data_IF_896908907162
#
_entry.id   IF_896908907162
#
_cell.length_a   1.000
_cell.length_b   1.000
_cell.length_c   1.000
_cell.angle_alpha   90.00
_cell.angle_beta   90.00
_cell.angle_gamma   90.00
#
_symmetry.space_group_name_H-M   'P 1'
#
loop_
_entity.id
_entity.type
_entity.pdbx_description
1 polymer ?
#
# COMPACT_ATOMS: atom_id res chain seq x y z
N UNK A 1 2.43 -12.72 -8.83
CA UNK A 1 1.50 -11.74 -9.83
C UNK A 1 2.51 -10.41 -10.03
N UNK A 2 2.42 -9.54 -11.09
CA UNK A 2 3.02 -7.63 -10.68
C UNK A 2 1.34 -7.17 -11.19
N UNK A 3 1.16 -6.29 -10.66
CA UNK A 3 -0.22 -5.84 -10.56
C UNK A 3 -0.45 -4.67 -11.09
N UNK A 4 -1.07 -4.47 -12.38
CA UNK A 4 -1.36 -2.32 -13.03
C UNK A 4 -1.35 -1.61 -12.13
N UNK A 5 -1.35 -0.24 -12.32
CA UNK A 5 -1.73 0.62 -11.67
C UNK A 5 -3.41 1.11 -12.09
N UNK A 6 -3.32 1.00 -13.28
CA UNK A 6 -4.71 1.72 -13.81
C UNK A 6 -6.11 0.77 -14.09
N UNK A 7 -5.67 -0.45 -13.23
CA UNK A 7 -6.94 -0.92 -13.23
C UNK A 7 -7.99 -0.32 -12.04
N UNK A 8 -8.85 -0.71 -12.41
CA UNK A 8 -10.40 -0.27 -11.40
C UNK A 8 -10.13 -0.63 -10.00
N UNK A 9 -10.73 -0.39 -9.09
CA UNK A 9 -10.62 -0.58 -7.83
C UNK A 9 -11.33 -2.25 -7.47
N UNK A 10 -12.73 -2.38 -8.59
CA UNK A 10 -13.24 -3.73 -8.59
C UNK A 10 -12.75 -4.79 -8.90
N UNK A 11 -11.49 -4.43 -10.55
CA UNK A 11 -11.23 -5.20 -11.26
C UNK A 11 -10.22 -5.74 -10.10
N UNK A 12 -9.16 -4.52 -9.72
CA UNK A 12 -8.07 -5.15 -8.70
C UNK A 12 -8.53 -6.32 -7.26
N UNK A 13 -9.74 -6.01 -6.64
CA UNK A 13 -10.32 -7.14 -5.96
C UNK A 13 -10.59 -7.86 -6.60
N UNK A 14 -11.28 -8.16 -7.33
CA UNK A 14 -11.46 -9.56 -8.45
C UNK A 14 -10.31 -10.52 -8.82
N UNK A 15 -8.80 -9.99 -9.53
CA UNK A 15 -7.63 -10.37 -9.15
C UNK A 15 -7.21 -10.64 -8.08
N UNK A 16 -7.07 -10.25 -7.29
CA UNK A 16 -6.76 -10.47 -5.23
C UNK A 16 -7.94 -11.23 -5.60
N UNK A 17 -8.82 -11.95 -5.24
CA UNK A 17 -9.88 -12.80 -4.96
C UNK A 17 -9.09 -13.99 -5.32
N UNK A 18 -8.57 -14.13 -6.82
CA UNK A 18 -8.30 -15.42 -7.67
C UNK A 18 -6.26 -15.33 -6.98
N UNK A 19 -5.21 -13.87 -6.74
CA UNK A 19 -4.68 -14.37 -6.20
C UNK A 19 -4.77 -15.74 -5.15
N UNK A 20 -5.87 -15.38 -4.52
CA UNK A 20 -6.01 -16.21 -3.00
C UNK A 20 -6.31 -17.47 -3.21
N UNK A 21 -7.61 -17.91 -4.08
CA UNK A 21 -7.99 -19.03 -4.08
C UNK A 21 -6.99 -19.98 -4.74
N UNK A 22 -6.38 -19.44 -5.88
CA UNK A 22 -4.82 -20.19 -6.81
C UNK A 22 -3.62 -20.29 -5.63
N UNK A 23 -3.98 -19.81 -4.24
CA UNK A 23 -2.97 -19.44 -3.49
C UNK A 23 -1.48 -18.93 -3.93
N UNK A 24 -1.33 -17.88 -4.79
CA UNK A 24 0.07 -17.42 -4.93
C UNK A 24 0.54 -17.18 -3.53
N UNK A 25 1.80 -16.93 -3.79
CA UNK A 25 2.63 -16.43 -2.30
C UNK A 25 2.69 -15.43 -2.24
N UNK A 26 2.39 -14.42 -3.07
CA UNK A 26 2.13 -12.65 -3.31
C UNK A 26 2.03 -12.09 -4.47
N UNK A 27 2.05 -10.77 -4.22
CA UNK A 27 2.38 -9.92 -5.26
C UNK A 27 2.85 -8.82 -5.41
N UNK A 28 3.33 -7.97 -6.65
CA UNK A 28 4.15 -6.84 -6.79
C UNK A 28 3.47 -5.51 -7.43
N UNK A 29 3.24 -5.01 -6.42
CA UNK A 29 2.37 -3.53 -6.27
C UNK A 29 3.20 -2.46 -7.06
N UNK A 30 3.47 -1.32 -7.99
CA UNK A 30 2.76 -2.01 -9.15
C UNK A 30 3.35 -2.02 -10.01
N UNK A 31 2.98 -1.77 -11.37
CA UNK A 31 3.60 -1.66 -13.20
C UNK A 31 3.64 -0.45 -13.20
N UNK A 32 3.70 -0.15 -14.43
CA UNK A 32 3.75 1.88 -14.82
C UNK A 32 2.39 2.16 -15.27
N UNK A 33 1.88 3.14 -15.24
CA UNK A 33 0.91 3.62 -15.44
C UNK A 33 0.67 4.09 -16.92
N UNK A 34 -0.45 4.21 -17.72
CA UNK A 34 -0.45 4.70 -19.18
C UNK A 34 -1.27 6.21 -18.70
N UNK A 35 -1.47 6.68 -17.68
CA UNK A 35 -2.74 7.84 -17.32
C UNK A 35 -1.19 8.83 -17.56
N UNK A 36 -1.40 10.06 -17.86
CA UNK A 36 -0.66 11.47 -18.47
C UNK A 36 -1.24 12.58 -17.30
N UNK A 37 -2.53 12.38 -16.88
CA UNK A 37 -2.72 13.55 -15.36
C UNK A 37 -2.13 14.01 -14.63
N UNK A 38 -1.97 15.22 -14.23
CA UNK A 38 -1.30 15.38 -13.33
C UNK A 38 0.02 15.79 -13.53
N UNK A 39 0.80 15.59 -15.00
CA UNK A 39 2.15 16.16 -15.08
C UNK A 39 2.41 17.54 -15.17
N UNK A 40 3.53 18.14 -14.96
CA UNK A 40 4.00 19.76 -15.00
C UNK A 40 4.56 19.66 -16.21
N UNK A 41 4.64 18.72 -17.28
CA UNK A 41 5.37 18.35 -18.57
C UNK A 41 4.23 19.16 -19.37
N UNK A 42 4.88 20.18 -20.44
CA UNK A 42 3.66 20.38 -21.54
C UNK A 42 2.89 19.35 -22.17
N UNK A 43 1.59 19.11 -22.37
CA UNK A 43 1.33 18.35 -23.14
C UNK A 43 1.53 18.13 -24.56
N UNK A 44 1.73 18.85 -25.37
CA UNK A 44 2.14 18.47 -27.05
C UNK A 44 3.55 17.92 -26.56
N UNK A 45 4.57 18.19 -25.84
CA UNK A 45 5.46 17.42 -25.54
C UNK A 45 5.19 15.90 -25.10
N UNK A 46 4.26 15.95 -23.71
CA UNK A 46 4.03 14.26 -23.11
C UNK A 46 3.57 13.41 -24.83
N UNK A 47 2.43 14.38 -25.44
CA UNK A 47 2.01 13.88 -26.78
C UNK A 47 2.99 13.30 -27.84
N UNK A 48 4.08 14.26 -28.04
CA UNK A 48 5.18 13.28 -28.74
C UNK A 48 6.14 12.41 -28.27
N UNK A 49 6.05 11.97 -27.64
CA UNK A 49 7.10 10.94 -26.51
C UNK A 49 6.20 10.16 -26.77
N UNK A 50 4.93 9.75 -27.03
CA UNK A 50 4.07 8.80 -27.55
C UNK A 50 3.61 7.65 -26.43
N UNK A 51 3.27 6.21 -26.77
CA UNK A 51 2.68 5.23 -26.47
C UNK A 51 3.78 5.03 -25.38
N UNK A 52 3.64 4.72 -23.93
CA UNK A 52 4.78 4.13 -22.93
C UNK A 52 3.90 3.71 -21.53
N UNK A 53 4.90 3.07 -20.80
CA UNK A 53 4.31 3.25 -19.35
C UNK A 53 4.91 4.47 -18.83
N UNK A 54 4.33 5.22 -17.67
CA UNK A 54 4.70 6.72 -17.20
C UNK A 54 5.72 5.67 -15.57
N UNK A 55 6.31 5.89 -15.39
CA UNK A 55 7.31 5.43 -13.85
C UNK A 55 7.46 6.61 -12.98
N UNK A 56 8.16 6.51 -11.44
CA UNK A 56 8.51 7.54 -10.91
C UNK A 56 7.22 8.10 -10.37
N UNK A 57 7.83 9.16 -9.26
CA UNK A 57 6.63 9.93 -8.76
C UNK A 57 5.16 10.10 -9.03
N UNK A 58 4.51 9.76 -9.92
CA UNK A 58 3.44 10.22 -10.01
C UNK A 58 3.00 8.65 -10.32
N UNK A 59 3.35 7.89 -10.06
CA UNK A 59 2.86 6.33 -9.26
C UNK A 59 2.81 6.31 -7.91
N UNK A 60 3.38 7.13 -6.94
CA UNK A 60 3.63 7.06 -5.74
C UNK A 60 2.53 7.21 -4.90
N UNK A 61 1.61 7.90 -5.09
CA UNK A 61 -0.28 7.62 -4.40
C UNK A 61 -0.85 6.12 -4.91
N UNK A 62 -0.91 6.03 -5.92
CA UNK A 62 -1.48 4.83 -6.54
C UNK A 62 -1.18 3.40 -6.00
N UNK A 63 0.27 3.55 -6.73
CA UNK A 63 1.02 2.52 -5.63
C UNK A 63 0.72 2.19 -4.48
N UNK A 64 0.60 3.07 -3.05
CA UNK A 64 0.41 2.84 -1.88
C UNK A 64 -0.89 2.35 -1.20
N UNK A 65 -2.21 2.71 -2.28
CA UNK A 65 -3.52 3.00 -2.38
C UNK A 65 -3.60 0.87 -3.15
N UNK A 66 -2.77 0.91 -4.12
CA UNK A 66 -2.37 -0.39 -4.13
C UNK A 66 -2.29 -1.54 -2.93
N UNK A 67 -1.33 -1.33 -2.57
CA UNK A 67 -0.63 -2.11 -1.69
C UNK A 67 -1.09 -2.04 -0.60
N UNK A 68 -1.88 -1.38 0.32
CA UNK A 68 -2.93 -1.16 1.00
C UNK A 68 -4.20 -2.06 0.98
N UNK A 69 -4.94 -2.00 -0.43
CA UNK A 69 -5.95 -2.90 -0.63
C UNK A 69 -5.53 -4.33 -0.68
N UNK A 70 -4.08 -4.76 -1.43
CA UNK A 70 -3.55 -5.64 -1.80
C UNK A 70 -3.31 -6.72 -0.22
N UNK A 71 -2.69 -5.80 1.05
CA UNK A 71 -2.91 -6.20 2.23
C UNK A 71 -4.06 -6.68 3.01
N UNK A 72 -4.97 -5.39 2.80
CA UNK A 72 -6.88 -5.66 3.79
C UNK A 72 -7.17 -7.26 3.06
N UNK A 73 -6.92 -7.64 1.17
CA UNK A 73 -7.31 -8.42 0.86
C UNK A 73 -6.54 -9.94 0.98
N UNK A 74 -5.21 -10.02 1.17
CA UNK A 74 -4.57 -10.84 1.11
C UNK A 74 -4.50 -11.64 2.50
N UNK A 75 -4.53 -10.09 3.27
CA UNK A 75 -4.41 -11.33 4.72
C UNK A 75 -2.71 -10.41 4.67
N UNK A 76 -2.38 -11.19 6.23
CA UNK A 76 -1.12 -11.41 6.63
C UNK A 76 0.01 -11.98 6.03
N UNK A 77 -0.21 -13.02 5.40
CA UNK A 77 0.80 -14.27 4.97
C UNK A 77 1.28 -14.07 3.42
N UNK A 78 0.63 -13.04 2.79
CA UNK A 78 0.93 -13.19 1.64
C UNK A 78 1.99 -11.94 1.69
N UNK A 79 3.45 -12.61 0.44
CA UNK A 79 3.81 -11.16 0.52
C UNK A 79 3.76 -10.03 -0.50
N UNK A 80 3.80 -9.14 -0.34
CA UNK A 80 3.94 -7.93 -0.64
C UNK A 80 5.07 -6.98 -1.59
N UNK A 81 5.66 -6.90 -2.45
CA UNK A 81 6.34 -6.33 -2.83
C UNK A 81 6.33 -4.79 -3.38
N UNK A 82 5.78 -3.84 -2.63
CA UNK A 82 5.63 -2.43 -3.18
C UNK A 82 6.42 -1.74 -3.84
N UNK A 83 6.11 -1.13 -5.01
CA UNK A 83 6.97 -0.41 -6.05
C UNK A 83 6.22 0.58 -7.17
N UNK A 84 6.95 1.86 -6.77
CA UNK A 84 5.96 2.43 -7.46
C UNK A 84 6.85 4.27 -7.20
N UNK A 85 7.45 5.48 -7.48
CA UNK A 85 7.62 6.72 -7.22
C UNK A 85 9.14 6.14 -6.24
N UNK A 86 9.46 5.61 -5.82
CA UNK A 86 10.48 5.14 -4.84
C UNK A 86 11.61 5.78 -5.02
N UNK A 87 12.09 7.26 -3.84
CA UNK A 87 12.95 8.22 -4.44
C UNK A 87 14.56 8.10 -3.04
N UNK A 88 13.20 7.91 -1.76
CA UNK A 88 13.56 8.69 -0.64
C UNK A 88 13.44 7.52 0.61
N UNK A 89 14.16 7.33 1.66
CA UNK A 89 13.46 6.28 2.78
C UNK A 89 12.16 6.62 3.49
N UNK A 90 11.81 8.19 3.20
CA UNK A 90 10.40 8.57 3.61
C UNK A 90 9.32 7.31 2.23
N UNK A 91 9.39 7.43 1.32
CA UNK A 91 8.61 6.93 0.13
C UNK A 91 8.78 5.47 0.51
N UNK A 92 10.23 4.58 0.90
CA UNK A 92 9.99 3.00 1.16
C UNK A 92 9.43 2.77 2.42
N UNK A 93 9.48 3.87 3.41
CA UNK A 93 8.63 3.40 4.98
C UNK A 93 7.06 3.63 4.48
N UNK A 94 6.76 4.47 3.50
CA UNK A 94 5.03 5.03 2.97
C UNK A 94 4.21 3.80 2.68
N UNK A 95 5.71 2.87 1.77
CA UNK A 95 4.91 1.60 1.11
C UNK A 95 4.81 0.24 2.25
N UNK A 96 5.54 0.59 3.19
CA UNK A 96 5.96 -0.40 4.34
C UNK A 96 5.20 -0.40 5.20
N UNK A 97 4.69 0.76 5.69
CA UNK A 97 3.14 1.51 6.05
C UNK A 97 2.32 1.13 5.50
N UNK A 98 1.93 1.08 4.17
CA UNK A 98 1.30 0.50 3.90
C UNK A 98 0.69 -1.40 3.58
N UNK A 99 1.62 -2.22 4.11
CA UNK A 99 1.73 -3.11 4.21
C UNK A 99 2.80 -3.93 3.44
N UNK A 100 3.19 -3.65 2.39
CA UNK A 100 4.50 -3.94 1.54
C UNK A 100 5.29 -4.81 2.76
N UNK A 101 5.85 -6.07 2.18
CA UNK A 101 7.11 -6.38 3.26
C UNK A 101 8.12 -5.77 2.85
N UNK A 102 8.51 -5.72 0.75
CA UNK A 102 9.47 -5.62 -0.04
C UNK A 102 9.52 -4.03 -0.40
N UNK A 103 10.34 -3.53 -0.84
CA UNK A 103 10.25 -1.84 -1.28
C UNK A 103 11.03 -2.59 -2.13
N UNK A 104 10.91 -2.14 -3.82
CA UNK A 104 11.74 -2.00 -4.83
C UNK A 104 11.26 -0.97 -5.49
N UNK A 105 12.85 -0.43 -6.64
CA UNK A 105 12.64 0.59 -6.82
C UNK A 105 13.30 0.21 -8.51
N UNK A 106 13.01 1.23 -9.15
CA UNK A 106 13.76 1.56 -10.92
C UNK A 106 13.87 2.88 -11.23
N UNK A 107 13.09 3.52 -11.60
CA UNK A 107 13.18 5.31 -11.96
C UNK A 107 14.28 6.03 -10.93
N UNK A 108 14.04 5.99 -9.57
CA UNK A 108 15.25 6.42 -8.59
C UNK A 108 16.10 6.31 -8.36
N UNK A 109 16.86 4.57 -8.89
CA UNK A 109 17.83 4.63 -8.80
C UNK A 109 18.65 4.90 -10.29
N UNK A 110 17.87 4.47 -11.34
CA UNK A 110 18.35 5.42 -12.72
C UNK A 110 18.74 7.05 -12.76
N UNK A 111 17.60 7.54 -11.99
CA UNK A 111 18.16 9.04 -11.60
C UNK A 111 19.48 9.64 -10.66
N UNK A 112 19.44 9.03 -9.29
CA UNK A 112 19.55 8.85 -8.16
C UNK A 112 20.65 7.97 -8.27
N UNK A 113 21.15 7.04 -8.88
CA UNK A 113 22.60 6.63 -9.08
C UNK A 113 22.62 5.19 -8.21
N UNK A 114 23.67 4.26 -8.32
CA UNK A 114 23.91 3.34 -7.68
C UNK A 114 23.80 3.26 -6.02
N UNK A 115 23.89 4.69 -5.46
CA UNK A 115 23.88 5.07 -4.35
C UNK A 115 22.56 4.91 -3.37
N UNK A 116 21.61 5.05 -4.07
CA UNK A 116 20.27 5.10 -4.03
C UNK A 116 19.84 4.32 -3.04
N UNK A 117 19.74 2.89 -3.55
CA UNK A 117 19.36 1.86 -1.95
C UNK A 117 19.91 2.00 -0.99
N UNK A 118 21.48 2.39 -0.56
CA UNK A 118 22.28 2.37 0.33
C UNK A 118 21.53 3.77 1.45
N UNK A 119 21.13 4.87 0.37
CA UNK A 119 20.33 6.11 0.79
C UNK A 119 19.22 6.35 1.84
N UNK A 120 18.51 5.34 0.84
CA UNK A 120 17.04 4.53 1.16
C UNK A 120 17.02 3.92 2.21
N UNK A 121 18.20 2.95 2.50
CA UNK A 121 18.40 2.05 3.72
C UNK A 121 18.85 2.86 5.01
N UNK A 122 19.27 4.10 4.98
CA UNK A 122 20.07 4.78 5.97
C UNK A 122 18.63 5.58 6.13
N UNK A 123 18.16 6.12 5.33
CA UNK A 123 16.72 7.06 5.38
C UNK A 123 15.77 6.71 6.61
N UNK A 124 15.59 4.91 6.07
CA UNK A 124 15.19 3.76 6.92
C UNK A 124 15.47 3.81 8.63
N UNK A 125 16.53 3.75 8.40
CA UNK A 125 17.16 3.93 10.01
C UNK A 125 16.88 5.18 10.86
N UNK A 126 17.09 6.10 10.21
CA UNK A 126 16.79 7.16 10.59
C UNK A 126 15.76 7.44 11.41
N UNK A 127 14.44 6.89 10.41
CA UNK A 127 13.14 7.00 10.71
C UNK A 127 12.79 5.94 11.66
N UNK A 128 13.29 4.52 11.71
CA UNK A 128 13.21 3.70 13.05
C UNK A 128 13.51 4.19 14.33
N UNK A 129 14.96 4.81 14.06
CA UNK A 129 14.89 5.60 15.46
C UNK A 129 14.58 6.84 16.36
N UNK A 130 13.99 7.59 15.24
CA UNK A 130 13.10 8.70 14.98
C UNK A 130 11.55 8.32 16.15
N UNK A 131 11.21 6.84 15.54
CA UNK A 131 9.55 6.53 16.02
C UNK A 131 9.86 5.07 16.87
N UNK A 132 10.96 5.02 17.56
CA UNK A 132 11.42 3.74 18.48
C UNK A 132 10.91 2.63 18.01
N UNK A 133 11.35 2.13 16.66
CA UNK A 133 10.80 0.76 16.00
C UNK A 133 12.32 -0.06 15.78
N UNK A 134 12.32 -1.25 16.42
CA UNK A 134 13.35 -2.10 16.38
C UNK A 134 13.72 -2.65 14.77
N UNK A 135 12.67 -2.77 13.96
CA UNK A 135 12.78 -3.28 13.04
C UNK A 135 11.62 -2.51 11.34
N UNK A 136 11.86 -2.89 10.43
CA UNK A 136 10.66 -2.27 9.80
C UNK A 136 9.66 -3.05 9.30
N UNK A 137 9.52 -4.20 9.69
CA UNK A 137 8.31 -5.08 10.00
C UNK A 137 7.02 -4.82 10.72
N UNK A 138 7.70 -3.58 12.18
CA UNK A 138 6.74 -3.04 13.06
C UNK A 138 5.84 -2.07 12.23
N UNK A 139 6.59 -1.32 10.86
CA UNK A 139 5.69 -0.41 10.12
C UNK A 139 4.21 -1.30 8.94
N UNK A 140 4.34 -2.70 9.17
CA UNK A 140 3.75 -3.45 8.31
C UNK A 140 2.75 -4.09 9.30
N UNK A 141 3.23 -4.36 10.72
CA UNK A 141 2.32 -5.47 11.83
C UNK A 141 1.37 -3.83 12.42
N UNK A 142 1.27 -2.66 12.32
CA UNK A 142 0.36 -1.93 12.29
C UNK A 142 -0.86 -2.27 11.78
N UNK A 143 -0.43 -2.45 10.36
CA UNK A 143 -1.69 -2.42 9.27
C UNK A 143 -2.34 -3.43 9.84
N UNK A 144 -1.50 -4.91 9.56
CA UNK A 144 -1.65 -6.10 9.89
C UNK A 144 -3.26 -6.32 11.47
N UNK A 145 -2.57 -5.38 12.50
CA UNK A 145 -3.21 -5.52 13.67
C UNK A 145 -4.86 -4.90 13.55
N UNK A 146 -4.59 -3.51 12.85
CA UNK A 146 -5.99 -2.59 12.61
C UNK A 146 -6.62 -3.67 11.53
N UNK A 147 -6.48 -4.31 10.39
CA UNK A 147 -7.27 -5.14 9.95
C UNK A 147 -8.02 -6.36 10.65
N UNK A 148 -6.85 -7.24 11.20
CA UNK A 148 -7.34 -8.11 12.03
C UNK A 148 -8.53 -7.56 13.10
N UNK A 149 -8.28 -6.10 13.33
CA UNK A 149 -8.69 -6.11 15.04
C UNK A 149 -10.69 -5.77 14.69
N UNK A 150 -10.66 -4.76 12.87
CA UNK A 150 -11.74 -4.32 12.30
C UNK A 150 -12.44 -5.63 11.76
N UNK A 151 -11.66 -7.21 10.91
CA UNK A 151 -12.62 -8.06 11.05
C UNK A 151 -13.00 -8.84 12.26
N UNK A 152 -12.46 -8.58 13.07
CA UNK A 152 -13.26 -9.12 14.22
C UNK A 152 -14.39 -8.89 14.85
N UNK A 153 -13.88 -7.32 14.32
CA UNK A 153 -15.14 -6.50 14.96
C UNK A 153 -16.15 -7.34 14.63
N UNK A 154 -16.35 -6.68 13.02
CA UNK A 154 -17.01 -7.45 11.91
C UNK A 154 -18.00 -8.54 12.21
N UNK A 155 -17.18 -9.69 12.58
CA UNK A 155 -17.45 -10.62 12.86
C UNK A 155 -18.76 -11.24 14.22
N UNK A 156 -18.01 -10.51 15.11
CA UNK A 156 -18.39 -10.01 16.41
C UNK A 156 -19.59 -9.17 16.65
N UNK A 157 -20.29 -8.29 15.96
CA UNK A 157 -21.28 -7.17 16.28
C UNK A 157 -21.02 -6.84 17.64
N UNK A 158 -21.47 -5.44 17.87
CA UNK A 158 -21.76 -5.06 18.97
C UNK A 158 -22.04 -5.62 20.32
N UNK A 159 -21.29 -5.87 21.66
CA UNK A 159 -21.83 -6.58 22.56
C UNK A 159 -23.16 -6.07 23.06
N UNK A 160 -23.95 -7.06 22.78
CA UNK A 160 -25.62 -7.05 23.07
C UNK A 160 -26.16 -6.95 24.60
N UNK A 161 -24.95 -5.62 25.07
CA UNK A 161 -25.86 -4.80 26.58
C UNK A 161 -26.00 -3.69 27.06
N UNK A 162 -26.98 -3.21 25.97
CA UNK A 162 -26.92 -1.61 25.96
C UNK A 162 -28.28 -1.22 25.62
N UNK A 163 -29.35 -2.62 25.55
CA UNK A 163 -31.06 -2.86 25.33
C UNK A 163 -31.68 -2.72 26.65
N UNK A 164 -31.18 -3.17 27.86
CA UNK A 164 -31.84 -2.86 29.36
C UNK A 164 -31.35 -1.93 29.94
N UNK A 165 -31.81 -0.86 29.74
CA UNK A 165 -31.90 0.16 31.25
C UNK A 165 -33.05 1.31 30.45
N UNK A 166 -33.91 1.27 29.50
CA UNK A 166 -35.00 2.52 29.97
C UNK A 166 -36.39 1.63 29.90
N UNK A 167 -36.65 1.23 31.30
CA UNK A 167 -38.21 0.63 30.88
C UNK A 167 -38.72 0.90 32.55
N UNK A 168 -38.70 1.67 33.41
CA UNK A 168 -39.47 1.22 34.50
C UNK A 168 -39.63 2.73 35.65
N UNK A 169 -40.05 3.82 35.27
CA UNK A 169 -41.09 4.34 36.51
C UNK A 169 -41.85 5.06 35.84
N UNK A 170 -43.74 4.67 35.83
CA UNK A 170 -44.70 5.62 35.46
C UNK A 170 -45.55 4.79 36.94
N UNK A 171 -45.60 5.54 38.33
CA UNK A 171 -47.30 5.53 38.35
C UNK A 171 -46.69 5.78 40.15
N UNK A 172 -47.86 6.53 40.43
CA UNK A 172 -49.37 6.66 40.05
C UNK A 172 -49.66 8.12 40.40
#
# INVERSE_FOLDING_TARGET
VKIAPDMSDEDLDALLEVVREVRLDGVVATNTTVRRDGLRTDAAVVASIGQGGLSGPPLRLRSREVVTRARQKLGPVAAIIGVGGVETGDDARALLAAGANLVQLYTGFVYGGPGTPGAIARGLIGILEREKKAHVGEFVSAIVGEAASLARAARHGPPANEARSSGSAAEP
#
